data_IF_677981373444
#
_entry.id   IF_677981373444
#
_cell.length_a   1.000
_cell.length_b   1.000
_cell.length_c   1.000
_cell.angle_alpha   90.00
_cell.angle_beta   90.00
_cell.angle_gamma   90.00
#
_symmetry.space_group_name_H-M   'P 1'
#
loop_
_entity.id
_entity.type
_entity.pdbx_description
1 polymer ?
#
# COMPACT_ATOMS: atom_id res chain seq x y z
N UNK A 1 -27.50 -7.77 15.75
CA UNK A 1 -27.69 -8.67 14.62
C UNK A 1 -26.95 -10.06 15.62
N UNK A 2 -27.35 -10.64 16.24
CA UNK A 2 -26.59 -11.98 16.56
C UNK A 2 -25.43 -12.70 15.66
N UNK A 3 -24.23 -11.85 15.02
CA UNK A 3 -22.92 -12.47 14.36
C UNK A 3 -22.54 -13.72 14.80
N UNK A 4 -22.43 -14.49 14.40
CA UNK A 4 -21.73 -15.83 15.63
C UNK A 4 -20.39 -15.67 14.90
N UNK A 5 -19.63 -15.86 16.06
CA UNK A 5 -18.09 -15.70 16.20
C UNK A 5 -17.59 -16.86 14.73
N UNK A 6 -18.30 -17.63 14.29
CA UNK A 6 -17.88 -18.28 13.74
C UNK A 6 -17.64 -18.38 12.40
N UNK A 7 -18.91 -17.89 11.89
CA UNK A 7 -18.66 -17.31 10.60
C UNK A 7 -17.96 -15.72 10.31
N UNK A 8 -18.06 -15.23 11.50
CA UNK A 8 -16.66 -13.76 11.01
C UNK A 8 -15.76 -14.36 11.07
N UNK A 9 -15.35 -15.43 11.51
CA UNK A 9 -13.58 -15.77 11.15
C UNK A 9 -13.38 -16.65 10.37
N UNK A 10 -14.43 -17.43 9.85
CA UNK A 10 -14.69 -18.09 8.50
C UNK A 10 -14.82 -16.89 7.23
N UNK A 11 -15.36 -15.91 7.34
CA UNK A 11 -15.36 -14.69 6.36
C UNK A 11 -13.50 -14.08 6.52
N UNK A 12 -12.87 -14.00 7.77
CA UNK A 12 -11.85 -13.45 7.76
C UNK A 12 -10.81 -14.24 6.80
N UNK A 13 -10.84 -15.36 6.67
CA UNK A 13 -10.12 -16.21 5.73
C UNK A 13 -9.77 -15.27 4.44
N UNK A 14 -10.55 -14.39 3.46
CA UNK A 14 -10.28 -13.72 3.01
C UNK A 14 -10.31 -12.16 3.64
N UNK A 15 -8.96 -11.43 3.43
CA UNK A 15 -8.61 -10.01 4.39
C UNK A 15 -9.61 -9.23 3.38
N UNK A 16 -9.91 -8.52 4.76
CA UNK A 16 -11.41 -7.28 5.06
C UNK A 16 -12.59 -8.00 5.13
N UNK A 17 -13.11 -9.77 4.59
CA UNK A 17 -14.14 -9.80 4.26
C UNK A 17 -14.92 -10.00 5.64
N UNK A 18 -14.01 -10.79 6.65
CA UNK A 18 -14.42 -10.39 8.01
C UNK A 18 -14.76 -9.56 8.53
N UNK A 19 -14.56 -8.45 8.18
CA UNK A 19 -14.51 -6.74 9.19
C UNK A 19 -15.97 -6.33 8.20
N UNK A 20 -16.29 -6.83 6.93
CA UNK A 20 -17.88 -6.44 6.19
C UNK A 20 -18.81 -7.21 6.95
N UNK A 21 -18.51 -8.00 7.34
CA UNK A 21 -19.39 -9.19 7.93
C UNK A 21 -20.02 -8.68 9.37
N UNK A 22 -18.94 -8.18 9.98
CA UNK A 22 -19.52 -7.39 11.70
C UNK A 22 -19.70 -5.89 11.21
N UNK A 23 -19.93 -5.50 10.19
CA UNK A 23 -21.17 -4.03 9.70
C UNK A 23 -19.46 -3.25 9.48
N UNK A 24 -18.58 -3.50 9.40
CA UNK A 24 -17.30 -2.82 9.56
C UNK A 24 -16.95 -2.75 8.09
N UNK A 25 -17.55 -2.17 7.02
CA UNK A 25 -17.36 -1.76 5.08
C UNK A 25 -16.07 -0.70 5.43
N UNK A 26 -15.82 -0.02 5.85
CA UNK A 26 -14.63 1.18 5.51
C UNK A 26 -13.57 0.14 5.88
N UNK A 27 -13.47 -0.41 6.97
CA UNK A 27 -12.15 -1.49 7.13
C UNK A 27 -11.79 -2.23 6.73
N UNK A 28 -13.02 -2.94 6.50
CA UNK A 28 -12.76 -4.41 4.99
C UNK A 28 -12.67 -3.61 3.83
N UNK A 29 -12.93 -2.38 3.22
CA UNK A 29 -12.44 -2.17 2.02
C UNK A 29 -10.93 -1.86 2.32
N UNK A 30 -10.50 -1.23 3.38
CA UNK A 30 -9.06 -0.65 3.19
C UNK A 30 -8.23 -2.17 3.29
N UNK A 31 -8.45 -3.18 4.17
CA UNK A 31 -7.38 -4.22 4.18
C UNK A 31 -7.68 -5.15 3.19
N UNK A 32 -9.02 -5.11 2.26
CA UNK A 32 -9.04 -5.69 0.63
C UNK A 32 -8.12 -4.88 -0.01
N UNK A 33 -8.02 -3.59 -0.44
CA UNK A 33 -7.18 -2.91 -0.61
C UNK A 33 -5.49 -3.11 -0.37
N UNK A 34 -5.73 -2.66 0.62
CA UNK A 34 -4.50 -2.86 1.41
C UNK A 34 -3.30 -4.45 0.87
N UNK A 35 -4.10 -5.13 0.72
CA UNK A 35 -4.02 -6.53 0.42
C UNK A 35 -3.80 -7.02 -1.05
N UNK A 36 -4.22 -6.95 -1.64
CA UNK A 36 -4.58 -6.21 -3.40
C UNK A 36 -3.39 -5.66 -3.96
N UNK A 37 -3.34 -4.51 -3.14
CA UNK A 37 -2.75 -3.80 -4.17
C UNK A 37 -1.08 -4.12 -3.28
N UNK A 38 -0.73 -4.96 -2.19
CA UNK A 38 0.76 -5.12 -1.83
C UNK A 38 0.57 -6.32 -3.04
N UNK A 39 -0.20 -7.42 -3.38
CA UNK A 39 0.04 -8.62 -4.04
C UNK A 39 0.21 -8.07 -5.32
N UNK A 40 -0.52 -7.02 -6.36
CA UNK A 40 -0.18 -6.36 -7.50
C UNK A 40 1.61 -6.03 -8.07
N UNK A 41 1.87 -4.92 -6.75
CA UNK A 41 2.81 -4.17 -6.39
C UNK A 41 3.64 -5.34 -6.39
N UNK A 42 3.89 -6.41 -5.59
CA UNK A 42 4.72 -7.36 -5.67
C UNK A 42 4.97 -8.30 -7.01
N UNK A 43 3.95 -8.26 -7.20
CA UNK A 43 3.90 -8.98 -8.82
C UNK A 43 4.64 -8.49 -10.29
N UNK A 44 3.58 -7.02 -10.11
CA UNK A 44 3.88 -6.33 -11.35
C UNK A 44 5.42 -5.55 -11.40
N UNK A 45 5.91 -5.58 -10.34
CA UNK A 45 7.19 -4.81 -10.06
C UNK A 45 8.64 -5.99 -9.52
N UNK A 46 7.78 -7.39 -9.73
CA UNK A 46 8.93 -8.43 -9.32
C UNK A 46 9.51 -8.14 -7.90
N UNK A 47 8.84 -7.42 -6.55
CA UNK A 47 9.87 -6.90 -5.74
C UNK A 47 9.21 -8.47 -4.92
N UNK A 48 10.08 -9.11 -4.88
CA UNK A 48 10.09 -10.43 -3.62
C UNK A 48 9.81 -10.37 -2.23
N UNK A 49 10.73 -8.61 -2.20
CA UNK A 49 10.45 -8.89 -0.65
C UNK A 49 8.94 -8.12 -0.06
N UNK A 50 8.43 -7.33 -1.23
CA UNK A 50 6.88 -7.30 -0.47
C UNK A 50 5.53 -8.47 -0.57
N UNK A 51 6.52 -9.69 -0.82
CA UNK A 51 5.78 -11.06 -0.19
C UNK A 51 5.58 -11.43 0.87
N UNK A 52 6.79 -10.81 1.57
CA UNK A 52 6.48 -10.65 3.33
C UNK A 52 5.24 -10.18 3.99
N UNK A 53 5.30 -9.35 3.22
CA UNK A 53 3.91 -7.77 3.68
C UNK A 53 2.38 -9.01 3.81
N UNK A 54 2.41 -9.83 2.81
CA UNK A 54 1.29 -10.36 2.38
C UNK A 54 0.69 -11.31 3.63
N UNK A 55 1.46 -12.32 4.18
CA UNK A 55 1.04 -13.11 4.84
C UNK A 55 0.86 -11.99 6.42
N UNK A 56 1.82 -11.22 6.80
CA UNK A 56 1.77 -10.35 7.98
C UNK A 56 0.27 -9.34 7.67
N UNK A 57 -0.42 -8.88 6.67
CA UNK A 57 -1.74 -8.33 6.35
C UNK A 57 -2.86 -9.35 6.65
N UNK A 58 -2.62 -10.77 5.87
CA UNK A 58 -3.48 -11.29 6.43
C UNK A 58 -3.90 -12.08 7.79
N UNK A 59 -2.83 -12.27 8.39
CA UNK A 59 -2.73 -12.32 9.97
C UNK A 59 -3.28 -11.93 10.62
N UNK A 60 -2.95 -10.13 10.38
CA UNK A 60 -3.69 -9.26 11.02
C UNK A 60 -5.14 -8.71 10.82
N UNK A 61 -5.82 -9.38 9.59
CA UNK A 61 -7.00 -9.19 9.21
C UNK A 61 -7.68 -10.13 10.18
N UNK A 62 -7.25 -11.61 10.10
CA UNK A 62 -7.73 -12.42 11.11
C UNK A 62 -8.03 -12.34 12.85
N UNK A 63 -6.94 -12.01 13.00
CA UNK A 63 -6.95 -11.40 14.41
C UNK A 63 -7.56 -10.12 14.94
N UNK A 64 -7.13 -9.17 13.86
CA UNK A 64 -8.91 -8.53 14.03
C UNK A 64 -9.81 -8.44 14.63
N UNK A 65 -10.57 -8.92 13.33
CA UNK A 65 -11.71 -9.64 13.30
C UNK A 65 -12.23 -10.71 14.29
N UNK A 66 -11.59 -10.99 14.65
CA UNK A 66 -11.94 -12.14 15.96
C UNK A 66 -11.72 -11.36 17.50
N UNK A 67 -10.93 -10.57 17.52
CA UNK A 67 -11.04 -9.70 18.81
C UNK A 67 -12.30 -8.82 18.62
N UNK A 68 -12.34 -7.92 17.59
CA UNK A 68 -13.37 -7.24 17.15
C UNK A 68 -14.95 -8.13 17.47
N UNK A 69 -14.87 -9.49 17.13
CA UNK A 69 -16.38 -10.43 17.14
C UNK A 69 -15.91 -10.82 18.76
N UNK A 70 -15.00 -10.30 19.54
CA UNK A 70 -15.02 -11.11 21.06
C UNK A 70 -15.53 -10.02 22.22
N UNK A 71 -15.74 -8.76 21.27
CA UNK A 71 -16.02 -7.31 22.15
C UNK A 71 -17.44 -7.43 21.66
N UNK A 72 -18.17 -7.33 23.15
CA UNK A 72 -19.54 -7.56 23.71
C UNK A 72 -20.47 -5.90 22.83
N UNK A 73 -19.47 -4.98 22.34
CA UNK A 73 -20.07 -3.42 22.29
C UNK A 73 -20.06 -3.47 20.84
N UNK A 74 -21.50 -2.14 20.74
CA UNK A 74 -21.45 -1.68 19.23
C UNK A 74 -19.91 -1.12 18.53
N UNK A 75 -19.40 -1.90 17.55
CA UNK A 75 -18.57 -1.67 17.07
C UNK A 75 -18.90 0.27 15.74
N UNK A 76 -18.13 1.08 15.55
CA UNK A 76 -18.22 2.06 14.87
C UNK A 76 -17.13 2.17 13.49
N UNK A 77 -17.82 1.84 12.43
CA UNK A 77 -17.21 1.99 10.83
C UNK A 77 -16.90 3.23 10.93
N UNK A 78 -15.33 2.76 11.62
CA UNK A 78 -14.12 4.20 11.44
C UNK A 78 -13.22 3.52 10.85
N UNK A 79 -12.10 4.33 10.10
CA UNK A 79 -11.30 4.24 9.65
C UNK A 79 -10.40 3.21 10.35
N UNK A 80 -9.18 2.55 9.41
CA UNK A 80 -8.48 1.27 10.16
C UNK A 80 -7.56 2.34 10.69
N UNK A 81 -6.67 2.22 12.21
CA UNK A 81 -5.89 3.08 13.04
C UNK A 81 -4.93 3.16 11.82
N UNK A 82 -4.27 2.41 11.04
CA UNK A 82 -3.26 2.95 9.89
C UNK A 82 -3.70 3.71 9.60
N UNK A 83 -5.33 4.08 8.68
CA UNK A 83 -5.81 4.82 7.78
C UNK A 83 -6.17 6.05 8.40
N UNK A 84 -6.25 6.38 9.40
CA UNK A 84 -6.94 7.16 10.77
C UNK A 84 -5.71 8.12 10.61
N UNK A 85 -4.46 7.42 10.98
CA UNK A 85 -3.24 8.18 11.67
C UNK A 85 -2.61 8.77 10.24
N UNK A 86 -2.69 8.12 8.98
CA UNK A 86 -2.17 8.99 7.67
C UNK A 86 -3.63 9.69 7.40
N UNK A 87 -3.50 11.44 7.28
CA UNK A 87 -4.94 11.90 7.34
C UNK A 87 -4.80 11.79 5.48
N UNK A 88 -5.33 10.55 5.11
CA UNK A 88 -5.18 10.32 3.44
C UNK A 88 -6.33 10.77 2.35
N UNK A 89 -7.57 11.34 3.13
CA UNK A 89 -8.37 11.66 2.54
C UNK A 89 -7.73 13.64 2.48
N UNK A 90 -6.79 14.26 3.40
CA UNK A 90 -6.48 15.19 3.56
C UNK A 90 -5.12 15.32 2.95
N UNK A 91 -4.37 14.55 2.42
CA UNK A 91 -3.25 14.33 1.86
C UNK A 91 -3.31 14.00 0.28
N UNK A 92 -4.98 13.24 -0.41
CA UNK A 92 -5.20 13.52 -1.60
C UNK A 92 -5.55 14.60 -1.90
N UNK A 93 -6.58 15.61 -0.97
CA UNK A 93 -7.29 16.65 -1.47
C UNK A 93 -6.04 17.81 -1.03
N UNK A 94 -5.12 18.01 -0.55
CA UNK A 94 -3.63 18.36 -0.94
C UNK A 94 -3.28 18.62 -2.23
N UNK A 95 -3.26 19.68 -2.68
CA UNK A 95 -2.52 20.17 -4.30
C UNK A 95 -0.97 19.97 -3.99
N UNK A 96 -0.28 19.19 -2.98
CA UNK A 96 0.47 18.81 -2.87
C UNK A 96 1.01 16.93 -3.42
N UNK A 97 -0.24 16.88 -2.50
CA UNK A 97 -0.06 15.18 -2.42
C UNK A 97 -0.66 14.60 -4.23
N UNK A 98 -1.63 14.95 -4.28
CA UNK A 98 -1.77 15.17 -5.83
C UNK A 98 -1.10 15.14 -6.82
N UNK A 99 0.01 16.11 -6.51
CA UNK A 99 1.24 15.91 -7.49
C UNK A 99 2.27 14.45 -7.64
N UNK A 100 2.32 13.82 -6.31
CA UNK A 100 2.84 12.62 -5.96
C UNK A 100 2.11 11.86 -6.15
N UNK A 101 0.75 11.49 -6.29
CA UNK A 101 -0.29 10.64 -7.04
C UNK A 101 -0.05 10.36 -8.28
N UNK A 102 0.03 11.49 -8.86
CA UNK A 102 0.20 11.94 -10.26
C UNK A 102 2.05 11.06 -10.60
N UNK A 103 2.49 11.39 -10.02
CA UNK A 103 4.49 10.97 -10.79
C UNK A 103 4.04 9.66 -10.03
N UNK A 104 3.54 8.75 -9.01
CA UNK A 104 3.03 7.75 -9.06
C UNK A 104 2.61 6.55 -9.77
N UNK A 105 1.36 7.02 -10.58
CA UNK A 105 0.85 6.55 -11.48
C UNK A 105 1.72 6.63 -12.98
N UNK A 106 2.09 7.58 -13.22
CA UNK A 106 3.06 7.90 -14.48
C UNK A 106 4.56 7.33 -14.14
N UNK A 107 4.87 7.15 -13.19
CA UNK A 107 5.69 5.65 -13.08
C UNK A 107 5.48 4.24 -13.23
N UNK A 108 4.48 4.30 -12.28
CA UNK A 108 3.32 2.62 -13.15
C UNK A 108 3.22 2.91 -14.14
N UNK A 109 2.94 3.22 -14.98
CA UNK A 109 2.48 3.51 -16.16
C UNK A 109 3.63 3.21 -17.32
N UNK A 110 4.68 3.81 -17.28
CA UNK A 110 6.19 3.62 -17.68
C UNK A 110 6.69 2.59 -17.27
N UNK A 111 6.50 1.73 -16.31
CA UNK A 111 7.37 0.47 -16.42
C UNK A 111 6.05 -0.68 -16.75
N UNK A 112 4.68 -0.46 -16.47
CA UNK A 112 3.89 -1.33 -17.33
C UNK A 112 4.13 -1.14 -19.01
N UNK A 113 4.42 -0.11 -19.34
CA UNK A 113 4.83 -0.09 -20.70
C UNK A 113 6.16 -0.74 -21.31
N UNK A 114 7.35 -0.65 -20.43
CA UNK A 114 8.23 -1.49 -20.33
C UNK A 114 8.37 -2.99 -20.47
N UNK A 115 7.30 -3.20 -19.86
CA UNK A 115 7.01 -5.19 -19.35
C UNK A 115 6.16 -5.28 -21.31
N UNK A 116 5.26 -4.68 -21.55
CA UNK A 116 4.32 -4.87 -22.93
C UNK A 116 4.77 -4.69 -23.98
N UNK A 117 5.52 -3.62 -23.86
CA UNK A 117 5.68 -3.03 -25.49
C UNK A 117 6.97 -3.26 -25.70
N UNK A 118 7.87 -2.44 -24.35
CA UNK A 118 9.88 -2.76 -24.81
C UNK A 118 10.40 -3.99 -24.85
N UNK A 119 10.25 -4.92 -23.98
CA UNK A 119 10.99 -5.93 -23.78
C UNK A 119 10.10 -6.93 -24.95
N UNK A 120 9.09 -6.74 -25.07
CA UNK A 120 8.80 -7.95 -26.41
C UNK A 120 9.41 -7.76 -27.39
N UNK A 121 9.57 -6.17 -28.43
CA UNK A 121 10.24 -5.48 -29.35
C UNK A 121 11.53 -6.01 -29.23
N UNK A 122 12.21 -5.66 -27.73
CA UNK A 122 13.52 -5.73 -27.50
C UNK A 122 14.15 -7.55 -28.54
N UNK A 123 12.90 -8.06 -28.00
CA UNK A 123 13.06 -9.85 -27.32
C UNK A 123 14.28 -10.24 -28.85
N UNK A 124 13.50 -9.81 -29.97
CA UNK A 124 14.04 -9.94 -31.28
C UNK A 124 15.55 -9.84 -31.56
N UNK A 125 16.25 -8.65 -30.48
CA UNK A 125 17.74 -8.57 -30.70
C UNK A 125 18.65 -8.65 -29.77
N UNK A 126 18.03 -8.60 -28.09
CA UNK A 126 18.58 -8.87 -27.12
C UNK A 126 18.31 -10.26 -25.86
N UNK A 127 18.69 -11.00 -25.82
CA UNK A 127 18.27 -12.04 -24.88
C UNK A 127 17.35 -11.65 -23.77
N UNK A 128 16.37 -12.19 -23.70
CA UNK A 128 14.90 -11.98 -22.69
C UNK A 128 15.57 -12.19 -21.38
N UNK A 129 16.51 -12.63 -21.08
CA UNK A 129 17.07 -12.75 -19.49
C UNK A 129 17.86 -11.56 -19.24
N UNK A 130 18.43 -10.68 -20.13
CA UNK A 130 19.44 -9.50 -19.53
C UNK A 130 18.68 -8.75 -19.84
N UNK A 131 17.20 -8.65 -20.63
CA UNK A 131 16.46 -7.44 -20.50
C UNK A 131 15.70 -7.67 -19.33
N UNK A 132 15.38 -8.44 -18.74
CA UNK A 132 14.70 -9.16 -17.35
C UNK A 132 15.75 -8.65 -16.28
N UNK A 133 16.99 -8.84 -15.93
CA UNK A 133 17.62 -8.19 -15.19
C UNK A 133 18.26 -6.62 -15.26
N UNK A 134 18.17 -6.26 -16.09
CA UNK A 134 18.01 -4.39 -16.57
C UNK A 134 17.35 -4.15 -15.88
N UNK A 135 15.71 -4.09 -16.16
CA UNK A 135 14.37 -3.42 -15.42
C UNK A 135 14.61 -4.18 -13.93
N UNK A 136 15.13 -4.70 -13.44
CA UNK A 136 15.61 -5.11 -11.98
C UNK A 136 15.80 -4.24 -11.60
N UNK A 137 17.34 -4.35 -11.95
CA UNK A 137 18.18 -3.29 -11.95
C UNK A 137 17.81 -1.59 -11.69
N UNK A 138 16.94 -1.14 -12.77
CA UNK A 138 16.18 0.08 -13.06
C UNK A 138 15.34 0.59 -11.99
N UNK A 139 14.76 -0.65 -11.38
CA UNK A 139 13.48 -0.46 -10.36
C UNK A 139 14.27 -0.37 -8.93
N UNK A 140 15.28 -1.23 -9.13
CA UNK A 140 16.16 -0.69 -7.84
C UNK A 140 16.37 0.34 -7.99
N UNK A 141 17.12 0.95 -8.68
CA UNK A 141 17.96 2.23 -8.41
C UNK A 141 16.68 3.44 -8.07
N UNK A 142 15.44 3.07 -8.79
CA UNK A 142 14.70 4.07 -8.59
C UNK A 142 13.78 4.43 -7.52
N UNK A 143 13.99 2.79 -6.89
CA UNK A 143 13.41 3.02 -5.27
C UNK A 143 14.50 3.57 -4.41
N UNK A 144 15.61 3.20 -4.56
CA UNK A 144 16.81 3.85 -3.84
C UNK A 144 16.59 5.34 -4.13
N UNK A 145 16.43 5.87 -5.52
CA UNK A 145 16.03 7.62 -4.99
C UNK A 145 15.03 8.13 -4.50
N UNK A 146 14.06 7.19 -4.61
CA UNK A 146 12.95 7.57 -4.18
C UNK A 146 12.68 7.65 -2.44
N UNK A 147 13.77 6.76 -2.45
CA UNK A 147 14.02 6.67 -0.23
C UNK A 147 14.86 7.68 -0.27
N UNK A 148 16.15 8.39 -0.50
CA UNK A 148 17.00 9.22 -0.60
C UNK A 148 16.01 10.69 -0.46
N UNK A 149 15.18 10.60 -1.92
CA UNK A 149 14.28 11.84 -1.53
C UNK A 149 13.26 12.00 -0.98
N UNK A 150 12.81 11.14 -0.34
CA UNK A 150 11.42 11.28 1.15
C UNK A 150 12.68 11.63 2.34
N UNK A 151 13.90 11.15 2.82
CA UNK A 151 14.74 11.27 3.68
C UNK A 151 15.11 12.85 4.05
N UNK A 152 15.29 13.55 2.40
CA UNK A 152 16.36 14.43 2.39
C UNK A 152 14.89 15.63 2.65
N UNK A 153 13.73 15.47 1.89
CA UNK A 153 12.50 16.15 2.26
C UNK A 153 12.00 16.26 3.35
N UNK A 154 12.06 14.94 4.07
CA UNK A 154 11.78 14.76 5.67
C UNK A 154 12.79 15.73 6.61
N UNK A 155 13.68 15.75 6.58
CA UNK A 155 14.66 16.48 7.00
C UNK A 155 14.74 17.98 6.86
N UNK A 156 14.54 18.78 5.31
CA UNK A 156 14.06 20.10 5.67
C UNK A 156 12.83 20.62 5.88
N UNK A 157 11.73 19.52 5.98
CA UNK A 157 10.62 20.30 7.21
C UNK A 157 10.70 20.25 8.45
N UNK A 158 11.39 19.48 9.44
CA UNK A 158 12.11 19.91 10.15
C UNK A 158 12.71 21.00 10.76
N UNK A 159 13.46 21.11 9.74
CA UNK A 159 14.47 22.44 9.68
C UNK A 159 13.84 23.97 9.79
N UNK A 160 12.57 24.29 8.92
CA UNK A 160 11.87 25.21 8.55
C UNK A 160 11.23 25.43 9.81
N UNK A 161 10.45 24.13 10.37
CA UNK A 161 9.70 24.37 11.85
C UNK A 161 10.58 24.94 12.94
N UNK A 162 11.72 25.06 12.88
CA UNK A 162 12.97 24.88 13.83
C UNK A 162 13.13 26.30 13.66
N UNK A 163 13.26 27.04 12.67
CA UNK A 163 13.36 28.19 12.56
C UNK A 163 12.70 29.34 12.80
N UNK A 164 11.19 28.62 12.36
CA UNK A 164 10.14 29.77 12.77
C UNK A 164 9.93 30.09 14.25
N UNK A 165 10.20 28.89 15.21
CA UNK A 165 10.30 28.43 16.58
C UNK A 165 11.44 30.09 17.26
N UNK A 166 12.14 29.93 16.51
CA UNK A 166 13.30 30.88 17.29
C UNK A 166 13.10 32.28 16.66
N UNK A 167 12.20 32.82 16.08
CA UNK A 167 12.18 34.31 15.50
C UNK A 167 10.95 34.94 16.53
N UNK A 168 10.10 33.83 17.30
CA UNK A 168 9.21 34.58 18.17
C UNK A 168 9.76 34.58 19.63
#
# INVERSE_FOLDING_TARGET
MNHSKSTATFFSLVPGAGHMYLGLMRQGIELMFLFFFTISVSTTFHLGVFSILIPIIWFYSIFDVRNKASRNETLEDTDLPIFKSTNLNKALKSNNSAKYVAYIFVLLGFLSLMDNVIIPLLDTYIDYQILRYSKSVLISILFIIVGIFIIIKSKKAKIGDKECIKEE
#
